data_IF_053940255115
#
_entry.id   IF_053940255115
#
_cell.length_a   1.000
_cell.length_b   1.000
_cell.length_c   1.000
_cell.angle_alpha   90.00
_cell.angle_beta   90.00
_cell.angle_gamma   90.00
#
_symmetry.space_group_name_H-M   'P 1'
#
loop_
_entity.id
_entity.type
_entity.pdbx_description
1 polymer ?
#
# COMPACT_ATOMS: atom_id res chain seq x y z
N UNK A 1 0.42 13.09 7.07
CA UNK A 1 -0.67 11.92 6.63
C UNK A 1 -0.79 12.56 5.46
N UNK A 2 -0.94 11.05 3.95
CA UNK A 2 -1.35 11.51 3.12
C UNK A 2 -1.99 9.78 2.52
N UNK A 3 -2.77 10.22 1.94
CA UNK A 3 -3.75 9.57 1.31
C UNK A 3 -3.16 8.71 0.06
N UNK A 4 -2.83 7.70 -0.28
CA UNK A 4 -2.80 6.96 -1.70
C UNK A 4 -3.69 6.06 -2.15
N UNK A 5 -4.86 6.00 -1.49
CA UNK A 5 -5.92 5.35 -2.19
C UNK A 5 -7.46 5.39 -1.31
N UNK A 6 -8.72 5.53 -2.29
CA UNK A 6 -9.63 4.90 -1.62
C UNK A 6 -9.98 3.98 -1.99
N UNK A 7 -10.96 3.38 -0.94
CA UNK A 7 -11.80 2.14 -1.25
C UNK A 7 -12.92 2.31 -0.84
N UNK A 8 -14.18 1.50 -1.17
CA UNK A 8 -15.36 1.99 -1.20
C UNK A 8 -15.74 0.28 -0.53
N UNK A 9 -16.51 0.34 0.65
CA UNK A 9 -17.19 -1.10 0.95
C UNK A 9 -17.05 -2.19 0.05
N UNK A 10 -16.23 -3.12 0.41
CA UNK A 10 -16.14 -4.83 0.40
C UNK A 10 -16.57 -5.74 1.29
N UNK A 11 -16.79 -6.93 0.81
CA UNK A 11 -17.18 -7.72 1.29
C UNK A 11 -16.30 -8.77 2.12
N UNK A 12 -15.92 -8.34 3.98
CA UNK A 12 -14.75 -8.63 4.81
C UNK A 12 -14.39 -10.42 4.60
N UNK A 13 -15.88 -11.04 4.31
CA UNK A 13 -15.36 -12.40 4.16
C UNK A 13 -14.93 -12.81 2.69
N UNK A 14 -14.34 -12.10 2.00
CA UNK A 14 -13.65 -12.60 0.63
C UNK A 14 -12.55 -11.51 0.39
N UNK A 15 -12.66 -10.41 1.09
CA UNK A 15 -11.16 -9.77 1.00
C UNK A 15 -10.49 -8.97 2.54
N UNK A 16 -9.30 -8.84 2.61
CA UNK A 16 -8.99 -8.64 4.05
C UNK A 16 -8.55 -7.21 3.91
N UNK A 17 -8.67 -6.45 5.08
CA UNK A 17 -8.23 -4.59 5.26
C UNK A 17 -7.33 -4.25 3.97
N UNK A 18 -7.53 -3.09 3.28
CA UNK A 18 -6.76 -2.48 3.28
C UNK A 18 -4.86 -2.67 3.44
N UNK A 19 -3.90 -2.60 2.84
CA UNK A 19 -2.32 -2.41 3.83
C UNK A 19 -1.41 -1.50 3.20
N UNK A 20 -0.75 -1.34 3.90
CA UNK A 20 0.72 -0.21 3.26
C UNK A 20 1.84 -0.59 4.15
N UNK A 21 2.95 -1.22 3.17
CA UNK A 21 4.37 -1.30 3.87
C UNK A 21 5.28 -0.23 3.29
N UNK A 22 6.48 -0.30 3.54
CA UNK A 22 7.93 0.14 3.42
C UNK A 22 8.86 -0.73 2.51
N UNK A 23 8.92 -0.24 1.05
CA UNK A 23 9.77 -1.31 0.30
C UNK A 23 11.39 -1.07 0.53
N UNK A 24 11.97 -2.04 1.53
CA UNK A 24 13.40 -2.22 1.09
C UNK A 24 14.05 -1.74 0.28
N UNK A 25 15.08 -1.71 0.23
CA UNK A 25 16.43 -1.74 -1.10
C UNK A 25 16.63 -3.01 -1.87
N UNK A 26 16.66 -3.61 -0.95
CA UNK A 26 16.71 -5.51 -1.76
C UNK A 26 15.25 -5.79 -2.10
N UNK A 27 14.02 -5.04 -2.57
CA UNK A 27 12.66 -5.27 -2.87
C UNK A 27 11.85 -5.75 -2.26
N UNK A 28 12.42 -5.95 -0.71
CA UNK A 28 11.60 -6.62 -0.06
C UNK A 28 10.34 -5.54 0.55
N UNK A 29 9.13 -6.35 0.84
CA UNK A 29 8.13 -5.95 1.35
C UNK A 29 8.73 -5.84 2.88
N UNK A 30 8.59 -4.60 3.83
CA UNK A 30 8.71 -4.51 5.22
C UNK A 30 7.51 -4.39 5.81
N UNK A 31 7.38 -5.68 6.54
CA UNK A 31 5.97 -5.04 7.61
C UNK A 31 6.24 -4.88 8.92
N UNK A 32 7.75 -4.89 9.28
CA UNK A 32 8.20 -4.84 10.73
C UNK A 32 7.91 -3.12 11.18
N UNK A 33 7.28 -2.16 10.70
CA UNK A 33 6.58 -1.12 11.06
C UNK A 33 5.38 -0.48 10.51
N UNK A 34 4.79 -0.06 11.44
CA UNK A 34 3.34 0.33 11.31
C UNK A 34 4.04 1.71 10.65
N UNK A 35 3.68 2.18 9.30
CA UNK A 35 4.48 3.28 8.30
C UNK A 35 2.80 4.08 8.32
N UNK A 36 1.31 3.56 8.03
CA UNK A 36 0.48 3.46 7.56
C UNK A 36 -0.78 3.25 8.39
N UNK A 37 -2.09 3.42 7.65
CA UNK A 37 -3.47 2.51 8.14
C UNK A 37 -4.30 2.67 7.31
N UNK A 38 -5.50 2.30 7.58
CA UNK A 38 -6.63 2.50 6.69
C UNK A 38 -8.26 2.97 7.74
N UNK A 39 -8.60 3.47 7.30
CA UNK A 39 -9.84 4.41 8.09
C UNK A 39 -10.69 3.72 8.52
N UNK A 40 -11.48 2.53 7.59
CA UNK A 40 -12.65 1.62 7.44
C UNK A 40 -12.12 0.45 8.55
N UNK A 41 -13.27 0.41 9.62
CA UNK A 41 -12.95 -0.47 10.48
C UNK A 41 -12.37 -2.07 10.22
N UNK A 42 -11.81 -2.33 11.35
CA UNK A 42 -10.75 -4.04 10.66
C UNK A 42 -11.44 -4.75 10.87
N UNK A 43 -11.80 -5.43 9.38
CA UNK A 43 -12.57 -6.92 9.29
C UNK A 43 -13.96 -6.99 9.27
N UNK A 44 -14.53 -5.27 8.32
CA UNK A 44 -15.89 -4.92 8.95
C UNK A 44 -16.21 -4.58 7.43
N UNK A 45 -15.42 -3.98 6.72
CA UNK A 45 -15.53 -4.43 5.12
C UNK A 45 -15.77 -2.23 4.37
N UNK A 46 -16.00 -1.73 5.84
CA UNK A 46 -16.20 -0.46 5.69
C UNK A 46 -15.45 0.28 4.47
N UNK A 47 -15.97 1.34 3.98
CA UNK A 47 -14.92 2.01 2.93
C UNK A 47 -14.16 3.08 3.97
N UNK A 48 -13.30 3.30 3.22
CA UNK A 48 -12.52 4.36 3.83
C UNK A 48 -10.73 4.89 2.91
N UNK A 49 -10.35 5.38 3.64
CA UNK A 49 -8.83 5.45 3.09
C UNK A 49 -7.23 4.66 3.32
N UNK A 50 -6.93 4.15 2.52
CA UNK A 50 -5.48 3.82 2.73
C UNK A 50 -4.37 5.48 2.54
N UNK A 51 -3.63 5.28 3.50
CA UNK A 51 -2.50 6.53 4.05
C UNK A 51 -1.45 5.76 4.70
N UNK A 52 -0.30 7.10 4.13
CA UNK A 52 1.22 6.95 5.16
C UNK A 52 1.06 7.94 5.93
N UNK A 53 1.28 7.69 7.39
CA UNK A 53 1.26 8.79 8.19
C UNK A 53 2.32 9.71 8.34
N UNK A 54 3.65 9.71 7.84
CA UNK A 54 5.07 10.08 7.73
C UNK A 54 5.79 9.69 6.24
N UNK A 55 4.99 10.22 4.58
CA UNK A 55 5.96 9.79 3.36
C UNK A 55 7.07 9.87 3.25
N UNK A 56 8.00 9.62 3.34
CA UNK A 56 9.87 10.33 2.86
C UNK A 56 10.00 10.28 1.45
N UNK A 57 10.51 11.48 1.42
CA UNK A 57 10.73 11.99 -0.14
C UNK A 57 11.65 10.63 -0.59
N UNK A 58 11.43 10.16 -1.61
CA UNK A 58 11.88 8.91 -2.67
C UNK A 58 12.30 7.86 -2.25
N UNK A 59 11.29 7.52 -0.77
CA UNK A 59 11.00 6.58 -0.42
C UNK A 59 9.93 5.45 -1.45
N UNK A 60 9.78 4.20 -1.61
CA UNK A 60 8.87 3.42 -1.95
C UNK A 60 8.33 2.61 -1.15
N UNK A 61 6.65 2.62 -1.65
CA UNK A 61 5.72 1.77 -0.16
C UNK A 61 4.87 0.94 -1.55
N UNK A 62 4.97 -0.22 -0.41
CA UNK A 62 3.92 -1.45 -1.38
C UNK A 62 2.63 -1.37 -0.66
N UNK A 63 1.50 -1.58 -1.62
CA UNK A 63 0.17 -0.92 -0.59
C UNK A 63 -0.88 -2.79 -1.45
N UNK A 64 -1.83 -2.66 -0.62
CA UNK A 64 -2.67 -4.02 -1.61
C UNK A 64 -3.54 -4.30 -0.44
N UNK A 65 -4.34 -5.43 -1.31
CA UNK A 65 -5.46 -5.88 -0.54
C UNK A 65 -5.82 -7.53 -0.75
N UNK A 66 -5.86 -8.20 0.31
CA UNK A 66 -5.78 -10.36 0.00
C UNK A 66 -7.44 -10.12 -0.56
N UNK A 67 -7.33 -10.73 -1.21
CA UNK A 67 -8.28 -11.55 -1.63
C UNK A 67 -8.68 -13.09 -0.84
N UNK A 68 -8.83 -13.57 -0.28
CA UNK A 68 -9.06 -14.84 0.52
C UNK A 68 -9.51 -16.24 -0.42
N UNK A 69 -10.42 -15.98 -1.56
CA UNK A 69 -10.97 -16.65 -2.63
C UNK A 69 -10.41 -16.91 -4.03
N UNK A 70 -9.49 -16.11 -4.12
CA UNK A 70 -8.94 -15.80 -5.66
C UNK A 70 -7.78 -15.38 -5.64
N UNK A 71 -7.27 -15.49 -7.36
CA UNK A 71 -5.89 -14.79 -7.23
C UNK A 71 -5.94 -13.08 -8.12
N UNK A 72 -7.42 -12.28 -7.55
CA UNK A 72 -7.47 -10.90 -7.63
C UNK A 72 -6.65 -10.69 -6.69
N UNK A 73 -6.04 -11.49 -5.74
CA UNK A 73 -5.10 -10.38 -4.46
C UNK A 73 -3.71 -9.93 -5.06
N UNK A 74 -4.04 -8.88 -4.81
CA UNK A 74 -2.41 -8.27 -5.42
C UNK A 74 -1.72 -6.78 -4.75
N UNK A 75 -0.91 -6.46 -5.14
CA UNK A 75 -0.19 -5.59 -3.98
C UNK A 75 0.49 -4.72 -5.21
N UNK A 76 0.09 -3.19 -5.26
CA UNK A 76 1.00 -2.06 -5.96
C UNK A 76 2.09 -1.43 -5.06
N UNK A 77 3.13 -0.58 -6.24
CA UNK A 77 4.03 -0.54 -5.78
C UNK A 77 3.81 1.96 -5.83
N UNK A 78 4.53 2.23 -4.65
CA UNK A 78 3.95 3.93 -5.08
C UNK A 78 5.35 4.47 -4.99
N UNK A 79 6.24 5.27 -5.26
CA UNK A 79 7.13 5.83 -4.56
C UNK A 79 6.88 7.36 -3.86
N UNK A 80 7.09 7.96 -3.00
CA UNK A 80 6.44 9.71 -2.62
C UNK A 80 7.55 10.27 -3.27
N UNK A 81 6.81 11.34 -4.12
CA UNK A 81 8.40 12.21 -4.66
C UNK A 81 7.50 13.03 -5.02
N UNK A 82 8.22 14.40 -4.33
CA UNK A 82 7.37 16.49 -5.02
C UNK A 82 6.74 16.13 -3.98
N UNK A 83 6.15 15.47 -2.99
CA UNK A 83 5.19 15.27 -2.17
C UNK A 83 3.91 14.62 -2.70
N UNK A 84 3.84 14.05 -4.00
CA UNK A 84 2.88 13.20 -4.23
C UNK A 84 2.92 11.61 -4.16
N UNK A 85 2.46 10.57 -4.46
CA UNK A 85 2.64 9.42 -4.83
C UNK A 85 2.43 9.07 -6.32
N UNK A 86 3.15 8.54 -6.92
CA UNK A 86 3.15 7.96 -8.50
C UNK A 86 3.50 6.28 -8.21
N UNK A 87 2.68 5.66 -8.68
CA UNK A 87 2.61 4.36 -8.94
C UNK A 87 3.65 3.67 -9.89
N UNK A 88 4.22 2.83 -9.48
CA UNK A 88 5.58 2.09 -10.06
C UNK A 88 4.99 0.96 -10.79
N UNK A 89 5.65 0.58 -11.92
CA UNK A 89 5.83 -1.09 -11.87
C UNK A 89 6.37 -1.65 -11.84
N UNK A 90 5.92 -2.92 -11.11
CA UNK A 90 7.03 -4.24 -10.80
C UNK A 90 8.59 -4.47 -11.27
N UNK A 91 8.61 -4.39 -13.15
CA UNK A 91 9.25 -4.22 -13.76
C UNK A 91 10.59 -3.66 -12.96
N UNK A 92 10.11 -1.82 -12.62
CA UNK A 92 11.29 -0.87 -12.40
C UNK A 92 11.00 -0.63 -11.20
N UNK A 93 10.89 -1.49 -9.94
CA UNK A 93 11.21 -1.42 -8.64
C UNK A 93 12.65 -1.23 -8.64
N UNK A 94 13.15 -2.12 -8.95
CA UNK A 94 15.02 -2.16 -8.63
C UNK A 94 15.90 -1.12 -9.27
N UNK A 95 15.71 -0.61 -10.66
CA UNK A 95 15.43 0.78 -11.11
C UNK A 95 15.75 1.67 -9.96
N UNK A 96 14.19 2.60 -9.37
CA UNK A 96 13.33 2.80 -8.91
C UNK A 96 13.87 2.75 -7.20
N UNK A 97 14.64 1.69 -6.41
CA UNK A 97 15.09 1.57 -5.38
C UNK A 97 16.65 2.26 -5.44
N UNK A 98 17.11 2.06 -6.64
CA UNK A 98 18.45 1.93 -6.69
C UNK A 98 19.13 3.63 -6.96
N UNK A 99 17.83 4.59 -7.10
CA UNK A 99 18.30 6.09 -7.46
C UNK A 99 18.42 6.75 -6.46
#
# INVERSE_FOLDING_TARGET
MKTIKKYEEFNARRYGNPWVAIVGKNGKIDFSQKIGGYTGAYGKGEAGELYISDPVEGAVYAYGQKDYRGSNGGYRYVQYSNGEFTEIEKSDLIETLSR
#
